data_IF_451702121414
#
_entry.id   IF_451702121414
#
_cell.length_a   1.000
_cell.length_b   1.000
_cell.length_c   1.000
_cell.angle_alpha   90.00
_cell.angle_beta   90.00
_cell.angle_gamma   90.00
#
_symmetry.space_group_name_H-M   'P 1'
#
loop_
_entity.id
_entity.type
_entity.pdbx_description
1 polymer ?
#
# COMPACT_ATOMS: atom_id res chain seq x y z
N UNK A 1 7.18 5.90 -78.87
CA UNK A 1 6.31 7.03 -77.55
C UNK A 1 5.70 6.32 -76.36
N UNK A 2 6.32 6.35 -75.24
CA UNK A 2 5.34 6.08 -74.24
C UNK A 2 6.31 6.69 -72.84
N UNK A 3 5.82 7.87 -72.59
CA UNK A 3 5.89 8.61 -71.82
C UNK A 3 5.04 8.15 -70.70
N UNK A 4 5.88 7.87 -69.74
CA UNK A 4 5.43 7.14 -68.37
C UNK A 4 5.02 8.78 -67.46
N UNK A 5 3.97 9.12 -67.14
CA UNK A 5 3.75 9.61 -66.05
C UNK A 5 3.77 9.47 -64.96
N UNK A 6 5.01 9.81 -64.54
CA UNK A 6 5.44 10.05 -63.13
C UNK A 6 4.80 11.17 -62.36
N UNK A 7 3.44 11.42 -61.85
CA UNK A 7 3.28 12.09 -60.77
C UNK A 7 3.50 12.82 -59.70
N UNK A 8 3.77 13.75 -59.25
CA UNK A 8 5.00 13.58 -57.67
C UNK A 8 4.45 12.90 -56.64
N UNK A 9 5.05 12.18 -56.72
CA UNK A 9 4.81 11.47 -55.14
C UNK A 9 4.59 12.23 -54.02
N UNK A 10 3.21 12.33 -53.83
CA UNK A 10 2.89 13.64 -52.48
C UNK A 10 4.00 12.62 -50.96
N UNK A 11 4.68 13.43 -50.36
CA UNK A 11 5.58 13.14 -49.59
C UNK A 11 4.68 12.92 -48.26
N UNK A 12 4.94 11.81 -47.73
CA UNK A 12 4.29 11.81 -46.15
C UNK A 12 4.69 12.41 -44.94
N UNK A 13 3.98 13.32 -44.32
CA UNK A 13 4.26 14.13 -43.52
C UNK A 13 5.62 13.03 -42.27
N UNK A 14 6.37 14.09 -41.96
CA UNK A 14 6.80 13.73 -40.75
C UNK A 14 6.24 13.01 -39.41
N UNK A 15 6.05 12.34 -39.04
CA UNK A 15 5.15 12.41 -37.39
C UNK A 15 6.00 11.71 -36.53
N UNK A 16 7.42 11.88 -36.86
CA UNK A 16 8.43 11.70 -35.58
C UNK A 16 8.58 12.64 -34.25
N UNK A 17 8.37 13.98 -34.47
CA UNK A 17 8.52 15.10 -33.77
C UNK A 17 8.76 14.97 -32.10
N UNK A 18 7.67 13.76 -31.27
CA UNK A 18 7.24 13.44 -30.02
C UNK A 18 8.20 12.77 -29.64
N UNK A 19 9.36 13.06 -28.51
CA UNK A 19 10.56 12.33 -28.48
C UNK A 19 10.19 11.78 -26.91
N UNK A 20 9.99 10.39 -26.64
CA UNK A 20 9.83 9.68 -24.66
C UNK A 20 10.98 10.55 -24.25
N UNK A 21 10.82 10.77 -23.12
CA UNK A 21 11.30 10.97 -21.79
C UNK A 21 12.37 9.60 -21.74
N UNK A 22 13.55 10.44 -21.45
CA UNK A 22 14.54 8.56 -20.59
C UNK A 22 13.84 8.25 -19.05
N UNK A 23 14.01 7.06 -19.08
CA UNK A 23 13.31 6.01 -17.85
C UNK A 23 13.57 6.42 -16.90
N UNK A 24 14.68 7.21 -16.67
CA UNK A 24 15.40 7.64 -15.53
C UNK A 24 14.79 9.09 -15.31
N UNK A 25 14.28 9.97 -16.12
CA UNK A 25 13.73 11.41 -16.05
C UNK A 25 12.19 11.01 -15.79
N UNK A 26 11.71 9.99 -16.07
CA UNK A 26 10.15 9.85 -15.63
C UNK A 26 10.12 9.21 -14.46
N UNK A 27 11.62 8.31 -13.62
CA UNK A 27 11.57 7.86 -12.24
C UNK A 27 11.61 9.04 -11.91
N UNK A 28 12.63 10.20 -12.03
CA UNK A 28 13.10 11.41 -11.22
C UNK A 28 11.49 12.62 -11.09
N UNK A 29 10.86 12.42 -11.98
CA UNK A 29 9.34 12.80 -11.97
C UNK A 29 8.70 12.38 -11.02
N UNK A 30 8.46 10.95 -10.57
CA UNK A 30 7.95 10.35 -10.13
C UNK A 30 8.00 10.46 -8.42
N UNK A 31 9.34 10.46 -8.15
CA UNK A 31 9.86 10.97 -6.98
C UNK A 31 9.58 12.51 -6.49
N UNK A 32 9.41 13.22 -7.60
CA UNK A 32 9.31 14.44 -7.44
C UNK A 32 7.74 14.96 -6.78
N UNK A 33 6.92 14.06 -7.10
CA UNK A 33 5.67 13.87 -7.23
C UNK A 33 5.24 13.36 -5.84
N UNK A 34 6.17 12.53 -5.11
CA UNK A 34 5.84 11.36 -4.04
C UNK A 34 6.86 11.67 -2.93
N UNK A 35 7.10 12.80 -2.16
CA UNK A 35 8.28 12.81 -1.88
C UNK A 35 8.71 11.88 -0.81
N UNK A 36 10.00 11.67 -0.07
CA UNK A 36 10.56 10.57 1.05
C UNK A 36 9.73 11.45 1.94
N UNK A 37 9.47 10.37 2.77
CA UNK A 37 8.62 9.84 3.86
C UNK A 37 7.85 9.06 3.90
N UNK A 38 6.78 8.71 5.07
CA UNK A 38 5.78 7.79 5.66
C UNK A 38 5.26 7.20 4.64
N UNK A 39 5.00 7.72 3.64
CA UNK A 39 4.09 7.48 2.39
C UNK A 39 4.75 6.24 1.80
N UNK A 40 6.13 5.88 1.74
CA UNK A 40 6.57 4.56 0.93
C UNK A 40 6.71 3.50 1.74
N UNK A 41 6.53 3.59 3.33
CA UNK A 41 5.82 2.36 4.04
C UNK A 41 4.99 1.92 3.95
N UNK A 42 3.75 3.11 4.06
CA UNK A 42 2.18 3.04 4.01
C UNK A 42 1.88 2.00 2.38
N UNK A 43 2.82 2.51 1.39
CA UNK A 43 2.57 1.93 0.46
C UNK A 43 2.98 0.18 0.01
N UNK A 44 4.10 0.12 0.76
CA UNK A 44 4.35 -1.09 0.94
C UNK A 44 3.18 -2.53 1.96
N UNK A 45 2.87 -1.40 2.62
CA UNK A 45 1.76 -2.14 3.55
C UNK A 45 0.63 -2.61 2.80
N UNK A 46 0.56 -1.22 1.69
CA UNK A 46 -0.82 -1.26 0.88
C UNK A 46 -0.54 -2.53 -0.03
N UNK A 47 0.54 -2.84 -1.18
CA UNK A 47 0.89 -3.96 -1.34
C UNK A 47 0.72 -5.13 -1.04
N UNK A 48 1.15 -5.78 -0.09
CA UNK A 48 0.98 -6.55 0.99
C UNK A 48 -0.70 -7.01 1.43
N UNK A 49 -1.57 -6.15 1.37
CA UNK A 49 -2.77 -5.99 1.94
C UNK A 49 -3.31 -6.59 0.63
N UNK A 50 -2.67 -5.88 -0.22
CA UNK A 50 -3.44 -5.95 -1.55
C UNK A 50 -3.17 -7.34 -2.72
N UNK A 51 -2.42 -7.79 -2.08
CA UNK A 51 -1.84 -9.45 -2.29
C UNK A 51 -2.62 -10.34 -1.72
N UNK A 52 -3.38 -9.72 -0.40
CA UNK A 52 -3.66 -10.62 0.42
C UNK A 52 -3.25 -11.41 1.25
N UNK A 53 -2.11 -10.78 2.10
CA UNK A 53 -1.47 -10.75 3.02
C UNK A 53 -1.85 -11.20 4.17
N UNK A 54 -1.25 -12.24 4.87
CA UNK A 54 -1.69 -12.13 6.45
C UNK A 54 -0.63 -11.28 7.77
N UNK A 55 0.37 -11.45 7.10
CA UNK A 55 1.78 -10.57 7.62
C UNK A 55 2.50 -10.31 6.86
N UNK A 56 2.98 -9.15 7.50
CA UNK A 56 4.26 -8.18 6.94
C UNK A 56 5.16 -7.52 7.80
N UNK A 57 6.28 -8.10 7.43
CA UNK A 57 7.72 -7.96 8.30
C UNK A 57 8.37 -7.09 7.21
N UNK A 58 8.94 -5.97 8.07
CA UNK A 58 9.89 -4.50 7.96
C UNK A 58 10.97 -4.52 8.60
N UNK A 59 12.12 -5.27 7.96
CA UNK A 59 13.08 -5.73 8.86
C UNK A 59 14.52 -4.71 7.92
N UNK A 60 15.37 -3.79 8.65
CA UNK A 60 16.28 -2.70 8.58
C UNK A 60 17.53 -4.24 8.67
N UNK A 61 18.26 -4.52 7.54
CA UNK A 61 19.78 -4.85 7.39
C UNK A 61 20.76 -3.99 8.06
N UNK A 62 21.08 -4.05 8.54
CA UNK A 62 22.23 -2.61 9.04
C UNK A 62 23.82 -2.99 8.30
N UNK A 63 23.87 -4.50 8.49
CA UNK A 63 25.03 -5.34 8.41
C UNK A 63 25.45 -5.16 6.57
N UNK A 64 26.39 -4.67 6.15
CA UNK A 64 27.50 -5.09 5.06
C UNK A 64 27.98 -6.36 4.89
N UNK A 65 27.56 -7.08 3.82
CA UNK A 65 28.57 -7.98 3.43
C UNK A 65 29.64 -7.54 2.82
N UNK A 66 30.88 -7.71 3.82
CA UNK A 66 32.35 -7.43 3.59
C UNK A 66 33.01 -8.27 2.30
N UNK A 67 32.78 -7.83 1.42
CA UNK A 67 33.33 -7.79 0.21
C UNK A 67 34.23 -6.42 -0.46
N UNK A 68 35.53 -6.71 -0.61
CA UNK A 68 36.72 -5.72 -0.84
C UNK A 68 35.67 -5.81 -2.57
N UNK A 69 34.56 -5.18 -3.11
CA UNK A 69 34.75 -4.57 -4.40
C UNK A 69 35.93 -3.87 -5.41
N UNK A 70 35.95 -4.76 -6.33
CA UNK A 70 37.03 -4.11 -7.42
C UNK A 70 36.23 -4.31 -8.51
N UNK A 71 36.61 -3.73 -9.58
CA UNK A 71 36.40 -3.49 -11.27
C UNK A 71 35.97 -4.97 -11.66
N UNK A 72 36.38 -5.73 -11.14
CA UNK A 72 35.95 -7.20 -11.51
C UNK A 72 35.16 -8.18 -10.83
N UNK A 73 34.16 -7.46 -9.97
CA UNK A 73 33.26 -8.05 -9.08
C UNK A 73 32.15 -8.31 -9.83
N UNK A 74 31.34 -9.32 -9.83
CA UNK A 74 30.31 -10.07 -10.67
C UNK A 74 29.33 -8.55 -10.75
N UNK A 75 28.73 -9.02 -11.94
CA UNK A 75 27.63 -7.46 -11.84
C UNK A 75 26.61 -7.33 -10.91
N UNK A 76 26.24 -8.45 -10.85
CA UNK A 76 24.40 -8.31 -9.65
C UNK A 76 25.69 -8.37 -8.32
N UNK A 77 26.42 -8.51 -7.97
CA UNK A 77 27.06 -8.17 -6.50
C UNK A 77 26.74 -6.75 -5.64
N UNK A 78 26.24 -6.00 -6.59
CA UNK A 78 25.60 -4.45 -6.26
C UNK A 78 24.32 -4.78 -5.41
N UNK A 79 23.40 -5.75 -5.79
CA UNK A 79 22.61 -5.68 -5.28
C UNK A 79 22.06 -6.69 -3.63
N UNK A 80 23.32 -6.87 -3.54
CA UNK A 80 23.27 -8.07 -2.07
C UNK A 80 24.30 -7.06 -1.12
N UNK A 81 25.06 -6.23 -1.41
CA UNK A 81 25.92 -6.15 -0.41
C UNK A 81 26.01 -4.77 0.75
N UNK A 82 25.10 -3.98 0.41
CA UNK A 82 24.85 -2.31 0.82
C UNK A 82 23.74 -3.39 2.12
N UNK A 83 24.06 -2.28 3.15
CA UNK A 83 22.85 -2.74 4.23
C UNK A 83 21.35 -2.08 3.56
N UNK A 84 20.17 -2.93 3.75
CA UNK A 84 19.14 -2.88 2.96
C UNK A 84 17.89 -3.05 3.79
N UNK A 85 16.71 -2.78 3.57
CA UNK A 85 15.24 -2.93 3.54
C UNK A 85 14.96 -3.70 3.00
N UNK A 86 14.82 -5.09 4.24
CA UNK A 86 14.17 -6.39 3.88
C UNK A 86 12.73 -6.28 3.78
N UNK A 87 11.71 -6.35 3.23
CA UNK A 87 10.25 -6.79 3.81
C UNK A 87 9.85 -7.78 3.20
N UNK A 88 9.02 -8.72 4.02
CA UNK A 88 8.55 -10.03 3.52
C UNK A 88 6.65 -10.18 3.60
N UNK A 89 6.08 -10.56 2.71
CA UNK A 89 4.69 -10.86 3.34
C UNK A 89 4.27 -12.57 2.73
N UNK A 90 3.36 -13.40 3.59
CA UNK A 90 3.32 -14.65 2.98
C UNK A 90 2.53 -14.88 1.97
N UNK A 91 1.98 -14.03 1.36
CA UNK A 91 1.39 -13.58 -0.39
C UNK A 91 2.58 -13.63 -1.54
N UNK A 92 1.85 -14.22 -2.20
CA UNK A 92 2.69 -14.75 -3.61
C UNK A 92 2.24 -13.88 -4.90
N UNK A 93 3.36 -13.45 -5.53
CA UNK A 93 3.10 -12.91 -6.83
C UNK A 93 2.22 -13.60 -7.88
N UNK A 94 1.39 -12.79 -8.38
CA UNK A 94 0.49 -13.69 -9.33
C UNK A 94 1.24 -13.29 -10.81
N UNK A 95 0.79 -13.45 -12.25
CA UNK A 95 1.28 -13.63 -13.10
C UNK A 95 1.11 -11.71 -13.63
N UNK A 96 -0.07 -11.33 -13.16
CA UNK A 96 -0.39 -9.80 -13.30
C UNK A 96 0.28 -8.94 -12.24
N UNK A 97 0.63 -9.44 -11.31
CA UNK A 97 1.60 -8.67 -10.13
C UNK A 97 2.93 -8.48 -11.09
N UNK A 98 3.65 -9.69 -11.46
CA UNK A 98 4.58 -9.71 -12.29
C UNK A 98 4.77 -8.93 -13.48
N UNK A 99 3.47 -8.57 -14.42
CA UNK A 99 3.64 -7.60 -15.19
C UNK A 99 3.48 -6.45 -14.64
N UNK A 100 2.46 -5.87 -13.89
CA UNK A 100 2.64 -4.34 -12.64
C UNK A 100 3.70 -4.20 -12.48
N UNK A 101 4.33 -4.57 -11.64
CA UNK A 101 5.69 -4.45 -10.99
C UNK A 101 6.73 -3.47 -12.26
N UNK A 102 6.97 -4.21 -13.10
CA UNK A 102 7.60 -3.94 -14.21
C UNK A 102 6.75 -2.71 -15.57
N UNK A 103 5.26 -2.08 -14.94
CA UNK A 103 5.05 -0.79 -15.43
C UNK A 103 5.18 0.20 -14.84
N UNK A 104 4.89 1.69 -15.61
CA UNK A 104 6.02 2.87 -14.95
C UNK A 104 4.62 3.64 -14.68
N UNK A 105 3.59 4.12 -15.77
CA UNK A 105 2.55 4.59 -15.78
C UNK A 105 0.97 4.39 -15.62
N UNK A 106 1.33 2.87 -15.83
CA UNK A 106 -0.07 1.92 -16.02
C UNK A 106 -0.07 0.90 -15.22
N UNK A 107 -1.46 0.69 -14.37
CA UNK A 107 -1.48 -0.25 -13.68
C UNK A 107 -2.16 -1.49 -14.59
N UNK A 108 -2.22 -2.84 -13.92
CA UNK A 108 -3.05 -3.81 -14.21
C UNK A 108 -4.28 -3.93 -13.21
N UNK A 109 -4.01 -2.94 -12.23
CA UNK A 109 -5.03 -3.41 -10.83
C UNK A 109 -5.86 -1.83 -11.83
N UNK A 110 -5.95 -1.18 -12.46
CA UNK A 110 -7.79 -0.30 -12.93
C UNK A 110 -9.16 -0.98 -13.11
N UNK A 111 -8.68 -2.97 -12.93
CA UNK A 111 -10.08 -3.76 -13.75
C UNK A 111 -10.52 -4.12 -12.05
N UNK A 112 -9.71 -4.54 -10.69
CA UNK A 112 -9.97 -4.17 -9.70
C UNK A 112 -10.20 -3.64 -8.72
N UNK A 113 -11.88 -3.21 -8.96
CA UNK A 113 -12.38 -1.76 -7.91
C UNK A 113 -11.94 -1.81 -6.27
N UNK A 114 -11.81 -3.09 -6.22
CA UNK A 114 -11.62 -3.15 -4.63
C UNK A 114 -9.94 -3.02 -4.30
N UNK A 115 -8.79 -2.87 -5.08
CA UNK A 115 -7.36 -2.03 -4.93
C UNK A 115 -7.10 -0.98 -5.02
N UNK A 116 -6.52 -0.74 -3.70
CA UNK A 116 -6.35 1.12 -3.84
C UNK A 116 -4.82 1.30 -4.31
N UNK A 117 -4.49 0.58 -4.80
CA UNK A 117 -3.29 1.08 -6.09
C UNK A 117 -3.79 0.75 -7.27
N UNK A 118 -3.58 1.85 -7.79
CA UNK A 118 -4.23 2.57 -9.34
C UNK A 118 -3.29 2.69 -10.29
N UNK A 119 -2.40 3.39 -9.72
CA UNK A 119 -1.43 4.02 -10.82
C UNK A 119 0.31 2.66 -10.92
N UNK A 120 0.06 2.24 -10.10
CA UNK A 120 1.88 1.33 -10.10
C UNK A 120 2.90 2.04 -9.53
N UNK A 121 2.55 3.90 -9.41
CA UNK A 121 3.41 4.71 -8.86
C UNK A 121 3.92 4.25 -7.47
N UNK A 122 3.20 3.76 -6.32
CA UNK A 122 3.63 3.24 -5.17
C UNK A 122 4.94 2.30 -4.96
N UNK A 123 4.79 1.47 -5.86
CA UNK A 123 6.44 0.94 -6.09
C UNK A 123 7.47 1.53 -6.21
N UNK A 124 6.92 2.26 -7.06
CA UNK A 124 8.54 3.33 -7.61
C UNK A 124 8.55 4.31 -6.39
N UNK A 125 7.87 4.58 -5.49
CA UNK A 125 8.45 5.50 -4.44
C UNK A 125 9.60 4.97 -3.93
N UNK A 126 9.84 3.21 -3.68
CA UNK A 126 11.04 2.77 -3.05
C UNK A 126 12.76 2.98 -4.03
N UNK A 127 12.55 4.07 -5.00
CA UNK A 127 13.29 4.50 -5.72
C UNK A 127 14.31 5.48 -4.97
N UNK A 128 13.16 6.39 -4.02
CA UNK A 128 14.02 7.47 -3.10
C UNK A 128 15.00 6.41 -2.03
N UNK A 129 15.17 5.59 -1.92
CA UNK A 129 15.88 4.53 -1.09
C UNK A 129 17.14 3.46 -1.66
N UNK A 130 16.64 3.17 -3.25
CA UNK A 130 17.55 2.00 -3.69
C UNK A 130 17.54 2.57 -4.91
N UNK A 131 18.50 1.80 -5.54
CA UNK A 131 18.82 1.91 -7.10
C UNK A 131 18.12 0.63 -7.68
N UNK A 132 18.64 -0.52 -6.83
CA UNK A 132 18.79 -1.68 -7.38
C UNK A 132 17.73 -2.14 -6.63
N UNK A 133 16.28 -2.34 -6.53
CA UNK A 133 15.29 -3.17 -6.03
C UNK A 133 15.37 -4.59 -6.42
N UNK A 134 15.34 -5.90 -5.70
CA UNK A 134 15.19 -6.52 -5.55
C UNK A 134 13.83 -7.80 -5.20
N UNK A 135 13.20 -8.58 -6.49
CA UNK A 135 11.97 -9.42 -5.55
C UNK A 135 12.02 -10.56 -5.61
N UNK A 136 11.44 -11.32 -4.76
CA UNK A 136 11.64 -13.00 -4.58
C UNK A 136 10.00 -13.57 -4.43
N UNK A 137 9.45 -14.23 -5.17
CA UNK A 137 8.55 -14.87 -4.97
C UNK A 137 8.24 -15.63 -5.63
N UNK A 138 7.30 -16.99 -5.77
CA UNK A 138 7.07 -18.31 -5.65
C UNK A 138 8.49 -19.06 -6.72
N UNK A 139 8.87 -19.17 -7.50
CA UNK A 139 9.76 -19.40 -8.35
C UNK A 139 10.73 -18.75 -9.07
N UNK A 140 10.53 -17.60 -8.64
CA UNK A 140 10.84 -16.15 -9.69
C UNK A 140 11.59 -15.46 -8.65
N UNK A 141 12.76 -14.55 -9.08
CA UNK A 141 13.58 -13.53 -9.20
C UNK A 141 13.71 -12.46 -10.22
N UNK A 142 13.40 -11.59 -9.74
CA UNK A 142 13.31 -9.92 -10.40
C UNK A 142 14.47 -9.28 -10.10
N UNK A 143 15.76 -8.46 -10.48
CA UNK A 143 16.57 -7.96 -10.55
C UNK A 143 15.78 -6.64 -11.05
N UNK A 144 15.70 -5.24 -10.57
CA UNK A 144 15.56 -4.03 -11.43
C UNK A 144 16.85 -2.98 -11.33
N UNK A 145 17.38 -2.84 -12.09
CA UNK A 145 17.92 -1.76 -12.49
C UNK A 145 17.87 -0.42 -13.80
N UNK A 146 17.48 0.51 -13.38
CA UNK A 146 17.10 1.32 -14.56
C UNK A 146 17.88 2.14 -14.83
N UNK A 147 19.17 2.20 -14.40
CA UNK A 147 19.96 2.62 -15.17
C UNK A 147 20.85 1.96 -16.50
N UNK A 148 20.31 0.96 -16.73
CA UNK A 148 20.46 -0.03 -18.10
C UNK A 148 19.79 0.38 -18.95
N UNK A 149 20.10 0.08 -20.23
CA UNK A 149 19.15 0.18 -21.69
C UNK A 149 17.95 -0.51 -21.60
N UNK A 150 16.88 0.67 -21.95
CA UNK A 150 15.62 -0.08 -21.65
C UNK A 150 14.89 -1.41 -21.85
N UNK A 151 15.73 -2.37 -22.44
CA UNK A 151 15.41 -3.39 -22.51
C UNK A 151 16.39 -4.89 -21.82
N UNK A 152 17.02 -3.95 -20.39
CA UNK A 152 17.72 -4.84 -20.02
C UNK A 152 17.95 -4.28 -18.34
N UNK A 153 16.73 -3.63 -18.05
CA UNK A 153 16.32 -3.05 -16.84
C UNK A 153 15.66 -3.74 -16.07
N UNK A 154 15.18 -4.54 -16.58
CA UNK A 154 14.48 -6.38 -15.57
C UNK A 154 14.86 -7.08 -15.96
N UNK A 155 15.75 -7.74 -15.24
CA UNK A 155 16.28 -9.23 -14.84
C UNK A 155 15.16 -10.53 -14.49
N UNK A 156 14.76 -11.21 -15.30
CA UNK A 156 13.60 -12.05 -14.54
C UNK A 156 14.22 -13.61 -14.84
N UNK A 157 14.56 -14.24 -13.58
CA UNK A 157 15.11 -15.35 -13.01
C UNK A 157 14.73 -16.20 -12.52
N UNK A 158 14.66 -17.51 -12.95
CA UNK A 158 14.32 -18.74 -12.04
C UNK A 158 15.34 -18.83 -10.55
N UNK A 159 14.73 -19.08 -9.82
CA UNK A 159 15.68 -19.34 -8.26
C UNK A 159 16.77 -20.16 -8.21
N UNK A 160 16.33 -21.61 -9.06
CA UNK A 160 16.65 -22.60 -8.82
C UNK A 160 17.87 -22.29 -10.59
N UNK A 161 18.06 -21.30 -11.10
CA UNK A 161 18.87 -21.23 -11.92
C UNK A 161 19.93 -19.93 -12.17
N UNK A 162 19.73 -19.57 -10.70
CA UNK A 162 20.51 -18.25 -9.71
C UNK A 162 22.24 -18.57 -10.36
N UNK A 163 22.81 -19.92 -10.17
CA UNK A 163 24.14 -20.31 -9.90
C UNK A 163 24.52 -20.92 -11.47
N UNK A 164 23.87 -20.57 -12.40
CA UNK A 164 24.09 -20.36 -14.09
C UNK A 164 24.14 -19.12 -14.59
N UNK A 165 23.59 -17.99 -14.05
CA UNK A 165 23.44 -16.43 -14.15
C UNK A 165 24.83 -15.99 -14.33
N UNK A 166 25.68 -15.49 -15.74
CA UNK A 166 26.74 -14.93 -15.45
C UNK A 166 27.11 -13.56 -14.90
N UNK A 167 27.87 -13.52 -14.03
CA UNK A 167 27.83 -12.34 -13.08
C UNK A 167 27.44 -12.14 -11.51
N UNK A 168 26.61 -13.51 -11.68
CA UNK A 168 25.79 -14.25 -10.50
C UNK A 168 26.57 -14.59 -9.57
N UNK A 169 26.90 -14.17 -8.16
CA UNK A 169 27.49 -15.13 -7.11
C UNK A 169 26.23 -15.68 -5.61
N UNK A 170 25.74 -17.06 -6.32
CA UNK A 170 25.04 -17.50 -5.02
C UNK A 170 25.37 -17.59 -3.51
N UNK A 171 26.65 -17.81 -3.55
CA UNK A 171 27.14 -17.21 -1.94
C UNK A 171 27.08 -15.82 -1.58
N UNK A 172 26.74 -14.49 -2.50
CA UNK A 172 26.42 -13.37 -1.64
C UNK A 172 25.22 -13.40 -1.60
N UNK A 173 24.16 -14.07 -2.79
CA UNK A 173 22.70 -14.08 -2.18
C UNK A 173 22.52 -14.63 -1.26
N UNK A 174 23.10 -15.86 -1.11
CA UNK A 174 22.85 -16.93 0.37
C UNK A 174 23.34 -15.71 1.53
N UNK A 175 24.26 -14.99 1.69
CA UNK A 175 24.74 -14.38 2.73
C UNK A 175 24.18 -13.37 2.88
N UNK A 176 23.19 -12.57 1.77
CA UNK A 176 22.32 -11.53 2.48
C UNK A 176 21.23 -11.65 2.72
N UNK A 177 20.51 -13.07 2.13
CA UNK A 177 18.72 -13.04 2.14
C UNK A 177 19.04 -14.77 2.78
N UNK A 178 19.89 -15.14 2.48
CA UNK A 178 19.66 -16.27 3.53
C UNK A 178 19.52 -16.41 4.64
N UNK A 179 18.71 -17.37 5.55
CA UNK A 179 18.13 -17.65 6.20
C UNK A 179 16.79 -16.44 6.96
N UNK A 180 16.69 -15.88 5.72
CA UNK A 180 15.67 -14.61 6.42
C UNK A 180 14.28 -15.31 5.66
N UNK A 181 13.17 -15.36 6.68
CA UNK A 181 12.00 -15.77 6.37
C UNK A 181 11.78 -17.34 5.71
N UNK A 182 12.59 -18.23 5.78
CA UNK A 182 12.79 -19.56 5.30
C UNK A 182 13.80 -19.75 4.06
N UNK A 183 14.14 -18.35 3.23
CA UNK A 183 14.81 -18.11 2.22
C UNK A 183 16.84 -19.07 2.63
N UNK A 184 16.40 -20.07 2.02
CA UNK A 184 18.24 -20.75 1.81
C UNK A 184 18.62 -21.56 0.81
N UNK A 185 19.42 -22.32 1.14
CA UNK A 185 20.02 -23.27 -0.37
C UNK A 185 18.97 -24.15 -0.47
N UNK A 186 18.16 -24.89 0.13
CA UNK A 186 17.13 -25.61 -0.33
C UNK A 186 16.15 -24.88 -1.52
N UNK A 187 15.43 -23.72 -0.61
CA UNK A 187 15.12 -22.88 -1.60
C UNK A 187 15.57 -22.55 -2.91
N UNK A 188 17.03 -22.67 -3.18
CA UNK A 188 17.37 -22.19 -4.79
C UNK A 188 17.55 -23.77 -5.11
N UNK A 189 17.62 -24.44 -4.20
CA UNK A 189 18.17 -25.80 -5.26
C UNK A 189 16.75 -26.57 -5.70
N UNK A 190 15.16 -26.05 -4.90
CA UNK A 190 14.33 -26.69 -5.61
C UNK A 190 13.56 -25.49 -6.15
N UNK A 191 14.24 -24.50 -6.74
CA UNK A 191 13.38 -23.65 -7.22
C UNK A 191 12.44 -22.52 -6.64
N UNK A 192 11.78 -22.70 -5.44
CA UNK A 192 10.85 -21.91 -4.87
C UNK A 192 10.79 -21.81 -3.37
N UNK A 193 9.97 -19.95 -3.16
CA UNK A 193 10.33 -19.54 -2.46
C UNK A 193 8.82 -19.09 -2.13
N UNK A 194 8.10 -19.82 -0.61
CA UNK A 194 6.82 -19.11 -0.20
C UNK A 194 6.63 -18.36 0.48
N UNK A 195 5.82 -17.66 -0.28
CA UNK A 195 5.87 -15.53 0.07
C UNK A 195 6.43 -14.88 -0.86
N UNK A 196 6.45 -13.21 -0.47
CA UNK A 196 7.09 -12.48 -1.18
C UNK A 196 8.04 -11.71 -0.55
N UNK A 197 9.51 -11.68 -0.96
CA UNK A 197 10.52 -11.19 -0.35
C UNK A 197 10.93 -9.62 -1.55
N UNK A 198 10.92 -9.01 -0.77
CA UNK A 198 11.68 -7.47 -1.18
C UNK A 198 13.13 -7.25 -0.58
N UNK A 199 14.15 -6.77 -1.43
CA UNK A 199 15.15 -6.75 -1.32
C UNK A 199 15.45 -5.79 -1.44
N UNK A 200 16.12 -4.00 -0.51
CA UNK A 200 16.14 -2.83 -1.30
C UNK A 200 17.82 -2.48 -0.72
N UNK A 201 18.37 -2.55 -1.50
CA UNK A 201 19.53 -2.11 -1.10
C UNK A 201 19.87 -0.93 -0.93
N UNK A 202 20.26 0.00 0.10
CA UNK A 202 20.08 1.17 0.51
C UNK A 202 21.05 2.20 -0.33
N UNK A 203 21.06 3.12 -0.82
CA UNK A 203 21.54 4.18 -1.70
C UNK A 203 22.91 4.54 -0.99
N UNK A 204 24.22 3.91 -0.96
CA UNK A 204 25.28 5.13 -0.63
C UNK A 204 26.01 6.09 -1.21
N UNK A 205 25.61 6.06 -2.48
CA UNK A 205 26.33 7.38 -2.90
C UNK A 205 24.82 8.03 -4.10
N UNK A 206 25.27 9.56 -4.23
CA UNK A 206 24.24 9.95 -5.22
C UNK A 206 24.75 9.01 -6.17
N UNK A 207 22.94 8.43 -7.45
CA UNK A 207 23.33 7.62 -8.79
C UNK A 207 22.32 8.93 -9.68
N UNK A 208 21.85 8.42 -11.22
CA UNK A 208 21.40 9.07 -11.90
C UNK A 208 19.92 9.36 -11.31
N UNK A 209 19.72 8.46 -10.77
CA UNK A 209 18.07 8.38 -10.39
C UNK A 209 17.47 9.43 -8.92
N UNK A 210 18.44 9.55 -7.88
CA UNK A 210 18.19 10.29 -7.05
C UNK A 210 19.69 10.84 -6.51
N UNK A 211 20.17 12.02 -6.02
CA UNK A 211 21.11 12.59 -5.61
C UNK A 211 21.08 12.07 -3.88
N UNK A 212 20.09 11.94 -3.50
CA UNK A 212 19.70 11.55 -1.76
C UNK A 212 20.26 10.36 -1.88
N UNK A 213 21.32 10.32 -0.92
CA UNK A 213 21.75 8.92 -0.20
C UNK A 213 20.98 8.59 1.31
N UNK A 214 20.63 7.36 0.68
CA UNK A 214 19.76 6.61 2.16
C UNK A 214 20.51 5.95 2.71
N UNK A 215 21.04 6.37 4.05
CA UNK A 215 21.05 5.64 5.83
C UNK A 215 20.22 4.84 6.79
N UNK A 216 20.59 3.54 7.12
CA UNK A 216 19.64 3.26 8.03
C UNK A 216 18.88 4.40 9.17
N UNK A 217 19.80 5.28 9.67
CA UNK A 217 19.01 6.59 10.32
C UNK A 217 17.97 6.72 9.37
N UNK A 218 17.96 7.11 8.21
CA UNK A 218 16.88 7.65 7.61
C UNK A 218 15.41 6.12 7.72
N UNK A 219 16.21 5.28 7.49
CA UNK A 219 14.93 4.11 7.80
C UNK A 219 14.20 4.26 9.02
N UNK A 220 15.07 4.43 9.74
CA UNK A 220 14.69 3.97 11.38
C UNK A 220 13.43 5.38 11.56
N UNK A 221 14.03 6.56 11.01
CA UNK A 221 13.21 7.79 11.18
C UNK A 221 11.89 7.53 10.54
N UNK A 222 12.13 6.94 9.10
CA UNK A 222 10.56 6.29 8.59
C UNK A 222 9.53 5.28 10.06
N UNK A 223 10.83 4.00 10.40
CA UNK A 223 10.06 3.31 11.54
C UNK A 223 9.41 4.14 12.58
N UNK A 224 10.18 5.05 13.42
CA UNK A 224 9.60 5.69 13.79
C UNK A 224 8.45 6.60 13.76
N UNK A 225 8.38 6.89 12.36
CA UNK A 225 7.01 8.01 12.01
C UNK A 225 5.90 7.02 12.07
N UNK A 226 6.40 5.69 11.22
CA UNK A 226 5.14 4.91 10.88
C UNK A 226 4.37 4.04 12.61
N UNK A 227 5.30 4.61 13.51
CA UNK A 227 5.13 3.52 14.97
C UNK A 227 4.35 4.54 15.57
N UNK A 228 4.45 6.04 15.24
CA UNK A 228 3.22 7.30 15.51
C UNK A 228 1.99 7.05 15.49
N UNK A 229 1.43 5.94 14.10
CA UNK A 229 0.16 5.46 14.00
C UNK A 229 -0.32 4.42 14.73
N UNK A 230 0.91 3.55 14.12
CA UNK A 230 0.70 2.02 14.89
C UNK A 230 -0.59 1.43 15.07
N UNK A 231 -1.31 2.28 16.13
CA UNK A 231 -2.32 1.75 16.59
C UNK A 231 -3.50 2.12 15.48
N UNK A 232 -4.01 2.55 14.79
CA UNK A 232 -4.52 2.98 13.81
C UNK A 232 -4.11 2.02 12.34
N UNK A 233 -3.29 1.31 12.35
CA UNK A 233 -2.06 0.94 10.94
C UNK A 233 -3.79 -0.46 10.17
N UNK A 234 -3.91 -1.48 11.22
CA UNK A 234 -4.44 -2.04 10.95
C UNK A 234 -6.14 -2.30 10.77
N UNK A 235 -6.58 -0.86 11.32
CA UNK A 235 -8.00 -1.22 11.39
C UNK A 235 -9.33 -1.19 10.05
N UNK A 236 -8.19 -0.68 8.98
CA UNK A 236 -9.37 -0.72 7.50
C UNK A 236 -8.80 -1.78 7.05
N UNK A 237 -7.60 -2.24 6.82
CA UNK A 237 -7.24 -3.07 6.04
C UNK A 237 -7.73 -4.44 5.56
N UNK A 238 -8.01 -5.10 4.50
CA UNK A 238 -8.29 -6.18 4.13
C UNK A 238 -7.55 -7.24 4.39
N UNK A 239 -6.68 -7.73 4.76
CA UNK A 239 -6.47 -9.24 4.66
C UNK A 239 -5.24 -9.28 5.92
N UNK A 240 -4.43 -8.08 6.08
CA UNK A 240 -2.96 -8.18 6.81
C UNK A 240 -3.94 -7.85 7.97
N UNK A 241 -3.31 -8.79 9.25
CA UNK A 241 -3.52 -8.82 10.82
C UNK A 241 -2.30 -8.45 11.37
N UNK A 242 -1.06 -8.59 10.55
CA UNK A 242 0.27 -8.65 11.33
C UNK A 242 1.11 -7.61 10.93
N UNK A 243 1.87 -6.87 11.66
CA UNK A 243 2.81 -5.82 11.24
C UNK A 243 3.55 -5.85 12.04
N UNK A 244 5.02 -6.08 11.67
CA UNK A 244 6.47 -6.04 12.39
C UNK A 244 7.15 -4.89 11.54
N UNK A 245 8.14 -4.39 12.59
CA UNK A 245 9.36 -3.29 12.31
C UNK A 245 10.07 -4.15 12.93
N UNK A 246 11.42 -4.20 12.07
CA UNK A 246 12.21 -5.14 12.96
C UNK A 246 13.78 -4.81 12.30
N UNK A 247 15.05 -4.60 13.42
CA UNK A 247 16.28 -4.52 12.98
C UNK A 247 17.16 -5.38 13.32
N UNK A 248 18.18 -5.36 12.01
CA UNK A 248 18.80 -6.69 12.36
C UNK A 248 20.24 -5.76 12.99
N UNK A 249 20.67 -6.66 14.11
CA UNK A 249 21.49 -6.10 14.68
C UNK A 249 22.74 -6.81 14.39
N UNK A 250 23.89 -5.64 14.86
CA UNK A 250 25.22 -5.88 14.30
C UNK A 250 25.67 -7.54 14.35
N UNK A 251 25.42 -8.17 15.58
CA UNK A 251 25.67 -9.67 15.97
C UNK A 251 24.82 -10.67 15.00
N UNK A 252 23.63 -10.08 14.43
CA UNK A 252 22.89 -11.14 13.27
C UNK A 252 21.91 -11.22 13.96
N UNK A 253 21.17 -11.02 15.59
CA UNK A 253 20.04 -11.11 16.29
C UNK A 253 18.70 -10.27 14.87
N UNK A 254 17.93 -10.78 15.53
CA UNK A 254 16.85 -9.80 15.05
C UNK A 254 16.24 -9.20 16.21
N UNK A 255 15.88 -7.89 16.27
CA UNK A 255 15.35 -7.04 17.29
C UNK A 255 13.55 -6.32 16.91
N UNK A 256 12.98 -6.56 17.78
CA UNK A 256 11.69 -5.73 16.94
C UNK A 256 11.44 -4.14 17.76
N UNK A 257 11.31 -3.59 16.43
CA UNK A 257 11.57 -2.23 17.34
C UNK A 257 9.47 -1.71 17.20
N UNK A 258 8.67 -2.50 16.29
CA UNK A 258 7.67 -2.87 16.65
C UNK A 258 6.78 -3.76 16.48
N UNK A 259 5.82 -4.41 16.92
CA UNK A 259 4.98 -5.53 16.46
C UNK A 259 3.27 -4.80 16.69
N UNK A 260 2.63 -4.94 15.71
CA UNK A 260 1.10 -4.73 15.78
C UNK A 260 0.23 -6.03 15.05
N UNK A 261 -0.40 -5.95 15.79
CA UNK A 261 -1.34 -7.69 15.78
C UNK A 261 -2.82 -7.53 16.61
N UNK A 262 -3.41 -8.14 15.24
CA UNK A 262 -5.20 -8.38 15.76
C UNK A 262 -4.97 -9.35 16.97
N UNK A 263 -5.72 -9.64 17.46
CA UNK A 263 -5.76 -10.14 19.01
C UNK A 263 -6.68 -11.68 18.27
N UNK A 264 -8.06 -11.31 17.82
CA UNK A 264 -8.57 -12.47 17.24
C UNK A 264 -8.86 -12.40 15.62
N UNK A 265 -7.62 -12.60 15.17
CA UNK A 265 -7.11 -12.99 13.75
C UNK A 265 -8.24 -13.53 12.74
N UNK A 266 -8.02 -15.13 13.24
CA UNK A 266 -9.09 -15.81 12.64
C UNK A 266 -10.24 -15.33 11.80
N UNK A 267 -10.93 -15.10 13.15
CA UNK A 267 -12.16 -14.35 12.75
C UNK A 267 -12.45 -13.19 12.50
N UNK A 268 -11.46 -12.15 12.35
CA UNK A 268 -11.14 -10.82 11.54
C UNK A 268 -11.11 -10.68 10.56
N UNK A 269 -10.11 -11.71 10.12
CA UNK A 269 -9.86 -12.72 8.28
C UNK A 269 -11.25 -13.03 7.67
N UNK A 270 -12.10 -13.79 8.42
CA UNK A 270 -12.72 -14.73 7.85
C UNK A 270 -14.11 -13.65 7.63
N UNK A 271 -14.57 -12.87 8.63
CA UNK A 271 -15.34 -12.04 8.26
C UNK A 271 -15.27 -10.67 7.63
N UNK A 272 -13.80 -10.04 7.42
CA UNK A 272 -12.86 -9.17 6.22
C UNK A 272 -13.58 -9.94 4.85
N UNK A 273 -12.83 -11.22 4.88
CA UNK A 273 -13.05 -11.78 3.51
C UNK A 273 -13.97 -12.30 3.20
N UNK A 274 -15.45 -12.45 4.14
CA UNK A 274 -17.04 -13.12 3.68
C UNK A 274 -17.35 -11.68 2.96
N UNK A 275 -17.39 -10.77 3.61
CA UNK A 275 -18.01 -9.13 3.50
C UNK A 275 -17.16 -8.79 1.70
N UNK A 276 -16.06 -8.93 1.69
CA UNK A 276 -15.37 -8.69 0.05
C UNK A 276 -15.54 -9.37 -1.20
N UNK A 277 -15.63 -10.80 -0.19
CA UNK A 277 -16.34 -11.31 -1.25
C UNK A 277 -17.40 -11.79 -1.83
N UNK A 278 -18.52 -11.52 -0.40
CA UNK A 278 -20.24 -10.98 -0.74
C UNK A 278 -20.48 -9.79 -1.90
N UNK A 279 -19.32 -8.90 -1.52
CA UNK A 279 -19.46 -7.41 -2.88
C UNK A 279 -19.26 -7.99 -4.24
N UNK A 280 -17.55 -8.83 -4.39
CA UNK A 280 -17.40 -9.17 -5.44
C UNK A 280 -18.66 -10.10 -6.34
N UNK A 281 -19.46 -11.01 -5.43
CA UNK A 281 -20.37 -11.34 -6.04
C UNK A 281 -21.89 -11.00 -6.10
N UNK A 282 -21.65 -9.78 -5.03
CA UNK A 282 -23.29 -8.73 -5.02
C UNK A 282 -22.97 -8.13 -6.58
N UNK A 283 -24.00 -8.65 -7.76
CA UNK A 283 -24.51 -7.95 -8.48
C UNK A 283 -25.45 -6.88 -8.77
N UNK A 284 -25.29 -6.06 -7.79
CA UNK A 284 -26.30 -4.87 -7.53
C UNK A 284 -27.73 -5.46 -6.65
N UNK A 285 -27.77 -6.29 -6.04
CA UNK A 285 -29.57 -6.83 -5.41
C UNK A 285 -29.37 -5.77 -3.98
N UNK A 286 -28.84 -5.63 -3.07
CA UNK A 286 -28.37 -5.20 -1.81
C UNK A 286 -27.29 -4.58 -1.00
N UNK A 287 -27.65 -3.39 0.05
CA UNK A 287 -26.83 -3.04 0.79
C UNK A 287 -26.36 -4.31 1.32
N UNK A 288 -24.91 -4.14 2.07
CA UNK A 288 -24.22 -4.53 2.98
C UNK A 288 -23.41 -4.26 3.63
N UNK A 289 -23.50 -4.91 4.98
CA UNK A 289 -22.78 -4.41 6.17
C UNK A 289 -22.08 -5.45 6.71
N UNK A 290 -20.70 -4.99 7.72
CA UNK A 290 -19.86 -5.67 8.07
C UNK A 290 -19.35 -5.27 9.55
N UNK A 291 -19.53 -5.84 10.61
CA UNK A 291 -19.50 -4.81 11.79
C UNK A 291 -18.62 -5.84 12.72
N UNK A 292 -16.84 -5.41 12.56
CA UNK A 292 -16.39 -6.13 13.52
C UNK A 292 -16.02 -5.32 14.91
N UNK A 293 -15.80 -6.00 16.09
CA UNK A 293 -14.68 -5.72 17.27
C UNK A 293 -13.99 -6.47 17.41
N UNK A 294 -12.65 -5.25 16.97
CA UNK A 294 -11.10 -6.05 17.02
C UNK A 294 -10.25 -5.34 17.73
N UNK A 295 -9.38 -6.09 18.50
CA UNK A 295 -8.23 -5.54 19.71
C UNK A 295 -6.99 -5.73 18.68
N UNK A 296 -6.47 -4.35 18.76
CA UNK A 296 -5.20 -4.01 18.50
C UNK A 296 -4.45 -3.89 19.15
N UNK A 297 -3.13 -5.13 19.16
CA UNK A 297 -2.42 -5.13 20.11
C UNK A 297 -1.18 -4.63 19.53
N UNK A 298 -0.15 -3.64 20.05
CA UNK A 298 0.81 -2.71 19.77
C UNK A 298 1.98 -3.15 20.62
N UNK A 299 2.93 -3.82 20.43
CA UNK A 299 4.13 -4.01 21.50
C UNK A 299 5.33 -3.58 21.01
N UNK A 300 6.37 -2.68 21.64
CA UNK A 300 7.29 -1.89 21.41
C UNK A 300 8.68 -2.55 21.83
N UNK A 301 9.45 -2.30 21.15
CA UNK A 301 10.84 -2.51 21.55
C UNK A 301 11.21 -2.54 23.49
N UNK A 302 10.34 -1.49 23.92
CA UNK A 302 10.78 -1.55 25.26
C UNK A 302 9.42 -2.09 26.33
N UNK A 303 9.14 -3.15 25.57
CA UNK A 303 8.30 -4.01 26.08
C UNK A 303 6.61 -3.62 26.16
N UNK A 304 6.27 -2.10 25.96
CA UNK A 304 5.06 -1.82 26.67
C UNK A 304 4.46 -2.25 25.33
N UNK A 305 3.32 -3.14 26.14
CA UNK A 305 2.23 -3.60 25.42
C UNK A 305 0.75 -2.46 25.46
N UNK A 306 0.56 -1.85 24.87
CA UNK A 306 -0.76 -1.48 24.32
C UNK A 306 -1.95 -2.34 23.55
N UNK A 307 -3.32 -2.17 24.44
CA UNK A 307 -4.53 -2.84 23.61
C UNK A 307 -5.22 -1.93 23.32
N UNK A 308 -5.43 -1.56 22.10
CA UNK A 308 -6.61 -0.83 21.63
C UNK A 308 -7.92 -1.87 21.54
N UNK A 309 -9.06 -1.30 21.89
CA UNK A 309 -10.60 -2.41 20.90
C UNK A 309 -11.36 -0.84 20.28
N UNK A 310 -11.73 -1.31 19.55
CA UNK A 310 -12.36 -0.66 18.03
C UNK A 310 -13.91 -1.46 17.71
N UNK A 311 -14.63 -0.87 17.44
CA UNK A 311 -15.67 -1.12 16.81
C UNK A 311 -15.94 -0.13 15.49
N UNK A 312 -15.48 -1.36 14.43
CA UNK A 312 -15.39 -0.92 12.63
C UNK A 312 -16.96 -1.53 12.29
N UNK A 313 -17.04 -0.69 11.41
CA UNK A 313 -18.23 -0.98 10.88
C UNK A 313 -17.86 -0.71 8.90
N UNK A 314 -17.74 -1.61 8.99
CA UNK A 314 -17.48 -1.16 6.68
C UNK A 314 -19.26 -1.52 6.27
N UNK A 315 -19.57 -0.69 5.10
CA UNK A 315 -20.99 -0.29 4.73
C UNK A 315 -21.05 -0.23 3.17
N UNK A 316 -21.56 -1.11 2.55
CA UNK A 316 -21.41 -1.15 0.74
C UNK A 316 -22.83 -0.74 0.29
N UNK A 317 -22.97 0.32 -0.21
CA UNK A 317 -24.37 1.04 -0.36
C UNK A 317 -24.71 0.93 -1.93
N UNK A 318 -25.57 0.11 -2.52
CA UNK A 318 -26.04 0.18 -4.21
C UNK A 318 -27.41 0.23 -4.00
N UNK A 319 -28.07 -0.46 -3.09
CA UNK A 319 -29.85 -0.49 -3.19
C UNK A 319 -30.22 1.01 -3.09
N UNK A 320 -29.53 1.59 -2.15
CA UNK A 320 -30.25 2.80 -0.83
C UNK A 320 -29.61 3.87 -1.78
N UNK A 321 -28.69 3.84 -3.03
CA UNK A 321 -27.97 4.77 -3.47
C UNK A 321 -28.54 5.58 -4.53
N UNK A 322 -29.00 7.04 -4.37
CA UNK A 322 -29.54 7.70 -5.16
C UNK A 322 -29.17 7.43 -6.82
N UNK A 323 -30.22 8.00 -7.65
CA UNK A 323 -30.14 7.66 -9.26
C UNK A 323 -28.88 8.23 -10.02
N UNK A 324 -28.36 9.40 -8.96
CA UNK A 324 -26.94 10.50 -9.52
C UNK A 324 -25.54 8.95 -9.17
N UNK A 325 -25.78 8.60 -8.01
CA UNK A 325 -24.66 7.28 -7.45
C UNK A 325 -24.59 6.31 -8.00
N UNK A 326 -26.21 5.86 -8.13
CA UNK A 326 -26.24 4.92 -9.15
C UNK A 326 -25.33 4.82 -10.90
N UNK A 327 -25.52 6.00 -11.23
CA UNK A 327 -24.65 6.17 -12.03
C UNK A 327 -22.89 6.20 -12.02
N UNK A 328 -22.83 6.71 -10.47
CA UNK A 328 -21.23 6.69 -10.46
C UNK A 328 -21.09 5.20 -10.29
N UNK A 329 -21.38 4.33 -9.45
CA UNK A 329 -21.06 3.53 -9.47
C UNK A 329 -20.85 2.32 -10.59
N UNK A 330 -21.47 2.50 -11.35
CA UNK A 330 -21.27 1.63 -12.65
C UNK A 330 -20.66 2.41 -13.63
N UNK A 331 -19.89 3.54 -13.36
CA UNK A 331 -19.38 4.25 -14.28
C UNK A 331 -17.23 3.28 -14.26
N UNK A 332 -17.44 2.22 -15.79
CA UNK A 332 -15.57 1.79 -15.46
C UNK A 332 -14.90 2.88 -15.19
N UNK A 333 -14.59 3.94 -15.85
CA UNK A 333 -13.78 5.19 -15.64
C UNK A 333 -13.48 5.65 -14.23
N UNK A 334 -14.32 5.50 -13.58
CA UNK A 334 -13.99 5.56 -11.85
C UNK A 334 -13.51 4.35 -11.40
N UNK A 335 -13.93 3.33 -11.63
CA UNK A 335 -13.75 2.02 -10.75
C UNK A 335 -13.37 1.72 -9.61
N UNK A 336 -13.91 2.74 -8.59
CA UNK A 336 -13.94 2.69 -7.11
C UNK A 336 -15.26 2.35 -6.79
N UNK A 337 -14.99 1.04 -5.48
CA UNK A 337 -16.25 0.77 -4.73
C UNK A 337 -16.64 1.77 -4.00
N UNK A 338 -18.23 1.43 -3.80
CA UNK A 338 -19.49 2.31 -2.89
C UNK A 338 -19.38 2.19 -1.69
N UNK A 339 -17.97 1.28 -1.30
CA UNK A 339 -17.52 1.27 0.43
C UNK A 339 -16.91 2.27 1.13
N UNK A 340 -17.65 2.01 1.90
CA UNK A 340 -16.77 3.47 3.64
C UNK A 340 -16.97 2.39 4.79
N UNK A 341 -16.01 2.84 5.48
CA UNK A 341 -15.93 2.72 7.17
C UNK A 341 -15.92 3.23 7.99
N UNK A 342 -16.37 3.38 9.34
CA UNK A 342 -16.18 4.06 10.46
C UNK A 342 -15.64 3.01 11.40
N UNK A 343 -14.66 3.85 12.23
CA UNK A 343 -13.95 3.15 13.32
C UNK A 343 -14.16 3.52 14.51
N UNK A 344 -14.42 3.29 15.62
CA UNK A 344 -15.19 3.91 17.00
C UNK A 344 -14.33 3.14 17.86
N UNK A 345 -13.76 3.97 19.24
CA UNK A 345 -12.97 3.31 19.64
C UNK A 345 -13.32 2.77 20.61
N UNK A 346 -13.53 1.89 21.00
CA UNK A 346 -14.27 1.14 22.27
C UNK A 346 -13.36 1.34 23.71
N UNK A 347 -12.34 0.87 23.82
CA UNK A 347 -11.34 0.18 24.82
C UNK A 347 -9.98 0.69 24.71
N UNK A 348 -9.11 1.98 25.27
CA UNK A 348 -9.42 2.86 26.78
C UNK A 348 -10.44 4.01 26.07
N UNK A 349 -11.72 3.97 27.17
CA UNK A 349 -12.91 5.13 26.24
C UNK A 349 -12.03 6.30 26.44
N UNK A 350 -11.86 7.03 25.49
CA UNK A 350 -11.26 8.47 25.35
C UNK A 350 -11.57 9.19 23.75
N UNK A 351 -11.81 10.23 24.03
CA UNK A 351 -11.64 11.25 22.36
C UNK A 351 -10.76 10.91 21.43
N UNK A 352 -11.59 10.51 20.52
CA UNK A 352 -10.32 10.09 19.36
C UNK A 352 -10.71 11.29 18.26
N UNK A 353 -9.45 11.90 17.71
CA UNK A 353 -9.80 12.88 16.84
C UNK A 353 -9.65 12.16 15.53
N UNK A 354 -10.89 12.21 14.57
CA UNK A 354 -11.01 11.59 14.04
C UNK A 354 -10.38 11.89 12.43
N UNK A 355 -10.08 10.83 11.70
CA UNK A 355 -8.92 10.95 10.39
C UNK A 355 -10.00 10.11 9.53
N UNK A 356 -9.06 10.47 8.22
CA UNK A 356 -9.69 9.90 7.15
C UNK A 356 -8.91 9.21 7.09
N UNK A 357 -9.12 7.91 6.21
CA UNK A 357 -8.49 6.35 5.88
C UNK A 357 -8.91 6.31 4.21
N UNK A 358 -7.77 6.04 3.57
CA UNK A 358 -8.09 4.98 2.48
C UNK A 358 -7.43 4.23 2.28
N UNK A 359 -7.87 2.89 3.49
CA UNK A 359 -7.34 1.65 4.46
C UNK A 359 -5.96 2.31 5.12
N UNK A 360 -5.18 3.00 4.80
CA UNK A 360 -4.45 3.41 5.53
C UNK A 360 -4.31 5.09 6.04
N UNK A 361 -4.24 5.38 6.81
CA UNK A 361 -4.19 6.49 7.46
C UNK A 361 -3.83 8.00 6.58
N UNK A 362 -4.27 8.60 5.90
CA UNK A 362 -3.93 10.10 5.15
C UNK A 362 -2.90 10.92 5.95
N UNK A 363 -1.98 11.45 4.76
CA UNK A 363 -1.36 12.64 6.02
C UNK A 363 -1.75 13.31 6.35
N UNK A 364 -1.21 13.49 7.48
CA UNK A 364 -1.62 14.43 8.30
C UNK A 364 -1.16 16.12 7.94
N UNK A 365 -0.37 16.32 7.87
CA UNK A 365 0.07 17.61 6.61
C UNK A 365 -1.17 17.90 5.66
N UNK A 366 -1.95 18.82 5.56
CA UNK A 366 -2.71 19.43 4.25
C UNK A 366 -4.19 18.79 4.76
N UNK A 367 -4.70 17.39 5.61
CA UNK A 367 -5.78 17.03 6.06
C UNK A 367 -6.30 17.88 7.26
N UNK A 368 -7.29 18.53 7.47
CA UNK A 368 -7.71 19.19 8.63
C UNK A 368 -8.16 17.73 8.88
N UNK A 369 -7.87 16.98 10.32
CA UNK A 369 -8.57 16.02 10.85
C UNK A 369 -10.02 16.49 10.99
N UNK A 370 -11.29 15.50 11.04
CA UNK A 370 -12.47 15.49 10.83
C UNK A 370 -13.00 16.33 11.39
N UNK A 371 -12.85 16.60 12.79
CA UNK A 371 -13.33 16.94 13.93
C UNK A 371 -14.81 15.54 14.11
N UNK A 372 -14.56 14.63 14.00
CA UNK A 372 -15.73 13.81 14.45
C UNK A 372 -14.91 13.02 15.31
N UNK A 373 -15.79 12.31 16.39
CA UNK A 373 -15.17 11.65 17.61
C UNK A 373 -14.46 10.44 16.73
N UNK A 374 -14.56 9.62 15.91
CA UNK A 374 -14.23 8.89 15.21
C UNK A 374 -13.66 8.77 14.15
N UNK A 375 -12.65 7.10 12.99
CA UNK A 375 -12.16 7.56 11.91
C UNK A 375 -12.94 7.13 10.40
N UNK A 376 -12.96 7.74 9.96
CA UNK A 376 -13.68 7.27 8.37
C UNK A 376 -13.02 6.69 7.41
N UNK A 377 -13.16 5.65 6.76
CA UNK A 377 -12.80 5.04 5.53
C UNK A 377 -13.50 4.97 4.45
N UNK A 378 -13.08 5.08 3.17
CA UNK A 378 -13.74 5.05 2.20
C UNK A 378 -12.60 4.67 0.94
N UNK A 379 -13.58 4.10 -0.28
CA UNK A 379 -12.56 3.98 -1.46
C UNK A 379 -12.81 5.60 -1.88
N UNK A 380 -12.03 6.76 -1.33
CA UNK A 380 -12.29 8.19 -2.06
C UNK A 380 -10.77 8.27 -3.13
N UNK A 381 -11.64 9.05 -3.99
CA UNK A 381 -10.78 9.57 -5.29
C UNK A 381 -9.91 11.03 -4.68
N UNK A 382 -8.70 10.81 -5.17
CA UNK A 382 -7.55 11.04 -4.47
C UNK A 382 -6.94 11.85 -5.39
N UNK A 383 -6.12 13.07 -4.97
CA UNK A 383 -4.99 13.37 -5.88
C UNK A 383 -3.93 12.71 -6.39
N UNK A 384 -3.25 12.56 -6.85
CA UNK A 384 -2.17 11.95 -7.99
C UNK A 384 -1.19 11.88 -6.34
N UNK A 385 -0.39 12.16 -5.98
CA UNK A 385 0.08 11.92 -5.24
C UNK A 385 -0.77 11.34 -3.40
N UNK A 386 -1.76 11.13 -3.69
CA UNK A 386 -2.55 10.81 -2.48
C UNK A 386 -2.67 11.11 -1.27
N UNK A 387 -2.67 12.30 -0.85
CA UNK A 387 -2.21 13.08 -0.17
C UNK A 387 -3.62 13.95 0.29
N UNK A 388 -4.23 14.24 -0.74
CA UNK A 388 -5.56 15.14 -0.33
C UNK A 388 -6.93 14.48 -1.20
N UNK A 389 -8.10 14.56 -0.70
CA UNK A 389 -9.21 13.93 -1.50
C UNK A 389 -9.59 15.26 -2.62
N UNK A 390 -9.82 14.64 -3.77
CA UNK A 390 -10.24 15.15 -4.79
C UNK A 390 -11.70 16.53 -4.21
N UNK A 391 -11.33 17.37 -4.26
CA UNK A 391 -12.95 18.26 -4.02
C UNK A 391 -12.91 19.80 -5.26
N UNK A 392 -14.16 20.08 -5.16
CA UNK A 392 -14.15 21.36 -6.43
C UNK A 392 -12.97 22.46 -5.30
N UNK A 393 -12.37 23.07 -6.37
CA UNK A 393 -11.61 24.63 -6.50
C UNK A 393 -12.92 25.33 -6.49
N UNK A 394 -12.43 26.21 -6.08
CA UNK A 394 -13.16 27.76 -5.99
C UNK A 394 -13.23 28.49 -7.56
N UNK A 395 -12.06 27.78 -8.23
CA UNK A 395 -12.50 28.14 -9.92
C UNK A 395 -12.83 27.07 -10.56
N UNK A 396 -13.36 26.27 -10.14
CA UNK A 396 -14.38 25.51 -11.06
C UNK A 396 -15.35 25.36 -11.10
N UNK A 397 -15.86 25.72 -12.38
CA UNK A 397 -17.42 26.42 -12.89
C UNK A 397 -18.40 24.88 -12.50
N UNK A 398 -19.54 25.73 -11.70
CA UNK A 398 -20.02 23.99 -10.96
C UNK A 398 -20.76 23.44 -11.66
N UNK A 399 -20.72 24.07 -13.48
CA UNK A 399 -21.33 23.23 -14.22
C UNK A 399 -20.14 21.97 -14.65
N UNK A 400 -19.48 21.66 -14.35
CA UNK A 400 -18.46 20.64 -14.75
C UNK A 400 -17.66 19.93 -13.42
N UNK A 401 -18.57 19.78 -12.59
CA UNK A 401 -18.04 18.67 -11.42
C UNK A 401 -17.45 17.27 -11.99
N UNK A 402 -16.31 16.89 -11.55
CA UNK A 402 -15.41 15.81 -12.09
C UNK A 402 -16.19 14.72 -11.38
N UNK A 403 -16.58 13.88 -12.09
CA UNK A 403 -16.82 12.48 -11.38
C UNK A 403 -16.52 12.21 -9.94
N UNK A 404 -15.26 12.27 -9.58
CA UNK A 404 -14.27 12.19 -8.79
C UNK A 404 -14.72 12.80 -7.52
N UNK A 405 -14.84 14.04 -7.89
CA UNK A 405 -15.53 15.46 -7.28
C UNK A 405 -16.57 14.71 -6.44
N UNK A 406 -17.37 14.43 -7.29
CA UNK A 406 -19.25 13.92 -6.90
C UNK A 406 -19.29 12.60 -6.46
N UNK A 407 -18.38 11.84 -6.52
CA UNK A 407 -17.92 10.05 -5.76
C UNK A 407 -17.74 10.81 -4.23
N UNK A 408 -16.46 11.25 -4.42
CA UNK A 408 -16.48 11.92 -2.92
C UNK A 408 -17.78 12.53 -1.90
N UNK A 409 -17.99 13.17 -2.33
CA UNK A 409 -19.38 13.88 -1.43
C UNK A 409 -20.35 13.20 -1.63
N UNK A 410 -20.54 12.02 -2.43
CA UNK A 410 -22.01 10.81 -2.75
C UNK A 410 -21.25 9.71 -1.37
N UNK A 411 -20.03 9.60 -1.11
CA UNK A 411 -20.04 8.71 -0.12
C UNK A 411 -19.77 9.18 1.19
N UNK A 412 -19.40 10.50 1.90
CA UNK A 412 -19.81 11.25 2.63
C UNK A 412 -21.38 11.45 2.99
N UNK A 413 -22.16 11.93 1.81
CA UNK A 413 -23.90 12.48 2.05
C UNK A 413 -24.67 11.19 1.85
N UNK A 414 -24.20 10.20 1.64
CA UNK A 414 -25.05 8.73 1.57
C UNK A 414 -24.55 7.93 2.13
N UNK A 415 -23.42 7.40 2.19
CA UNK A 415 -22.79 5.88 2.04
C UNK A 415 -22.64 6.20 3.81
N UNK A 416 -21.81 7.35 3.61
CA UNK A 416 -20.75 7.26 5.27
C UNK A 416 -22.14 7.71 6.70
N UNK A 417 -22.81 8.19 6.34
CA UNK A 417 -24.27 8.18 7.28
C UNK A 417 -24.89 6.73 8.06
N UNK A 418 -25.25 5.77 7.10
CA UNK A 418 -25.56 4.55 7.26
C UNK A 418 -24.45 3.85 7.59
N UNK A 419 -23.57 3.74 7.46
CA UNK A 419 -22.38 3.14 8.35
C UNK A 419 -22.49 3.88 9.61
N UNK A 420 -22.06 4.81 10.23
CA UNK A 420 -22.36 5.57 11.42
C UNK A 420 -23.57 5.75 12.32
N UNK A 421 -25.26 5.13 11.33
CA UNK A 421 -26.11 4.71 11.89
C UNK A 421 -25.74 3.34 12.63
N UNK A 422 -25.30 2.36 11.73
CA UNK A 422 -25.29 1.16 11.71
C UNK A 422 -24.67 0.37 13.09
N UNK A 423 -23.36 1.46 13.11
CA UNK A 423 -22.56 1.92 14.17
C UNK A 423 -23.05 1.81 15.83
N UNK A 424 -23.90 3.08 15.80
CA UNK A 424 -24.41 3.60 16.70
C UNK A 424 -25.83 2.35 16.95
N UNK A 425 -26.40 1.52 16.96
CA UNK A 425 -27.32 0.82 16.37
C UNK A 425 -26.60 -0.58 17.16
N UNK A 426 -25.46 -0.81 16.57
CA UNK A 426 -24.71 -1.95 17.26
C UNK A 426 -24.40 -1.76 18.63
N UNK A 427 -23.79 -0.62 18.95
CA UNK A 427 -23.26 -0.03 20.02
C UNK A 427 -24.56 -0.53 21.37
N UNK A 428 -25.79 0.20 20.92
CA UNK A 428 -27.21 0.22 21.82
C UNK A 428 -27.30 -0.97 22.20
N UNK A 429 -27.70 -1.99 21.16
CA UNK A 429 -27.86 -3.51 21.06
C UNK A 429 -26.94 -3.98 21.76
N UNK A 430 -25.89 -4.07 21.90
CA UNK A 430 -24.79 -4.90 22.85
C UNK A 430 -25.02 -4.04 24.14
N UNK A 431 -25.17 -2.96 24.71
CA UNK A 431 -25.21 -2.61 26.03
C UNK A 431 -26.54 -3.04 26.78
N UNK A 432 -27.45 -3.41 25.92
CA UNK A 432 -29.14 -4.04 26.34
C UNK A 432 -28.77 -5.34 26.68
N UNK A 433 -27.70 -6.29 26.36
CA UNK A 433 -27.01 -7.31 26.46
C UNK A 433 -26.63 -7.80 27.78
N UNK A 434 -25.52 -6.40 27.78
CA UNK A 434 -24.57 -6.54 28.89
C UNK A 434 -25.33 -5.82 30.55
N UNK A 435 -26.59 -5.36 30.11
CA UNK A 435 -26.85 -4.76 32.01
C UNK A 435 -26.00 -3.58 32.31
N UNK A 436 -25.61 -3.25 31.67
CA UNK A 436 -24.34 -1.82 32.73
C UNK A 436 -25.07 -1.13 31.70
N UNK A 437 -25.99 0.06 31.67
CA UNK A 437 -26.71 0.98 31.08
C UNK A 437 -25.69 2.66 31.33
N UNK A 438 -25.05 2.40 32.08
CA UNK A 438 -23.54 4.17 32.51
C UNK A 438 -23.15 3.92 31.79
N UNK A 439 -21.95 2.46 31.44
CA UNK A 439 -21.24 2.96 30.09
C UNK A 439 -21.58 3.04 29.07
N UNK A 440 -22.87 2.66 28.78
CA UNK A 440 -23.42 2.75 27.70
C UNK A 440 -23.85 4.48 27.35
N UNK A 441 -24.25 4.91 27.63
CA UNK A 441 -24.38 6.61 27.58
C UNK A 441 -23.27 7.12 27.58
N UNK A 442 -21.80 6.87 28.10
CA UNK A 442 -21.19 7.49 28.16
C UNK A 442 -19.84 6.94 26.20
N UNK A 443 -20.28 5.90 26.39
CA UNK A 443 -19.75 5.24 25.17
C UNK A 443 -20.06 5.71 23.57
N UNK A 444 -21.97 5.75 23.85
CA UNK A 444 -22.35 6.33 22.57
C UNK A 444 -22.10 7.98 22.27
N UNK A 445 -22.44 8.80 23.54
CA UNK A 445 -22.27 10.25 23.50
C UNK A 445 -21.08 10.39 23.42
N UNK A 446 -19.58 10.10 23.32
CA UNK A 446 -18.50 10.15 23.18
C UNK A 446 -18.48 9.97 21.74
N UNK A 447 -19.53 9.25 21.08
CA UNK A 447 -19.25 9.07 19.46
C UNK A 447 -20.40 10.02 18.50
N UNK A 448 -21.06 10.65 19.27
CA UNK A 448 -22.16 12.06 18.74
C UNK A 448 -21.49 13.16 18.29
N UNK A 449 -21.00 13.54 17.24
CA UNK A 449 -20.15 14.24 16.62
C UNK A 449 -20.45 15.93 17.16
N UNK A 450 -19.78 16.44 17.82
CA UNK A 450 -19.56 18.32 18.04
C UNK A 450 -19.81 18.88 16.92
N UNK A 451 -20.80 19.16 16.60
CA UNK A 451 -21.55 19.86 14.90
C UNK A 451 -20.71 21.32 15.16
N UNK A 452 -20.11 21.92 15.82
CA UNK A 452 -19.09 23.17 15.75
C UNK A 452 -17.66 22.66 15.32
N UNK A 453 -16.96 21.59 15.83
CA UNK A 453 -15.76 20.90 15.58
C UNK A 453 -15.59 20.12 14.09
N UNK A 454 -17.01 19.73 13.47
CA UNK A 454 -16.68 18.71 12.35
C UNK A 454 -16.19 19.72 11.01
N UNK A 455 -15.39 19.33 10.08
CA UNK A 455 -14.48 20.34 9.16
C UNK A 455 -14.58 19.67 7.95
#
# INVERSE_FOLDING_TARGET
MASSSGGPRKRRPDFSCMEQPPLIKQLRGILSEYPDGGQILKELIQNADDAGASELKIMVESRRINRNLTDKSPEFTKFFQAPALCIFNDAEFTEEDWRGIRMIYSSVKEEDSLKVGRFGLGFKSVFHMTDYPCVISGDTMLLIDPQRPAHEVNAKLKINEIHEIEGMDTSDVLRAIGGKYGFNKSVVEKGYFRGTMFWFPLREKASPISEDVYGVGKVEKLFGSLSLESSSILIFLKSLVRLHLLKMSQSGKEEHVLRVQIQDEKEIQTRRQSFFSCIKSASSKQDLSCVLKMTIKEETASETLKLTKWLVVNYYIVHSATNDFKRLIQSPKLGLSPCVGVAAKIEPLSAVEGHIFCFLPLPKEGTKLTGLPFHVNGFFALSQNRHHLKWATDDQDHQYVNDEILWNGKLLTEALPLAFQKALDTSISNAETYGNKASLVDEVYLWIPNLETVH
#
